data_IF_749910071527
#
_entry.id   IF_749910071527
#
_cell.length_a   1.000
_cell.length_b   1.000
_cell.length_c   1.000
_cell.angle_alpha   90.00
_cell.angle_beta   90.00
_cell.angle_gamma   90.00
#
_symmetry.space_group_name_H-M   'P 1'
#
loop_
_entity.id
_entity.type
_entity.pdbx_description
1 polymer ?
#
# COMPACT_ATOMS: atom_id res chain seq x y z
N UNK A 1 -38.77 -35.14 31.11
CA UNK A 1 -38.66 -34.31 30.03
C UNK A 1 -37.67 -32.93 30.16
N UNK A 2 -36.81 -33.22 30.06
CA UNK A 2 -35.16 -32.38 29.93
C UNK A 2 -34.92 -31.46 28.63
N UNK A 3 -35.38 -30.67 28.22
CA UNK A 3 -34.89 -29.81 26.66
C UNK A 3 -33.69 -29.41 27.30
N UNK A 4 -32.47 -30.14 26.73
CA UNK A 4 -31.24 -29.57 26.60
C UNK A 4 -31.11 -28.04 25.82
N UNK A 5 -31.25 -27.04 25.58
CA UNK A 5 -31.14 -25.83 24.84
C UNK A 5 -30.07 -25.79 24.66
N UNK A 6 -29.48 -26.79 23.76
CA UNK A 6 -27.70 -26.73 23.02
C UNK A 6 -28.12 -24.38 22.63
N UNK A 7 -26.65 -24.37 23.34
CA UNK A 7 -26.47 -22.91 22.32
C UNK A 7 -25.77 -22.12 21.30
N UNK A 8 -25.88 -21.55 20.47
CA UNK A 8 -25.18 -21.70 18.76
C UNK A 8 -24.10 -21.43 18.86
N UNK A 9 -23.51 -22.52 17.64
CA UNK A 9 -22.38 -22.11 17.60
C UNK A 9 -21.69 -20.85 17.62
N UNK A 10 -21.29 -20.34 18.03
CA UNK A 10 -20.52 -18.69 18.29
C UNK A 10 -19.07 -18.39 17.82
N UNK A 11 -18.38 -19.69 18.49
CA UNK A 11 -17.13 -19.83 18.19
C UNK A 11 -16.45 -20.00 16.88
N UNK A 12 -17.38 -20.59 15.94
CA UNK A 12 -16.86 -20.50 14.28
C UNK A 12 -16.27 -18.83 13.73
N UNK A 13 -17.15 -18.27 14.07
CA UNK A 13 -17.64 -17.06 13.13
C UNK A 13 -16.19 -16.38 13.93
N UNK A 14 -16.05 -16.10 14.94
CA UNK A 14 -14.55 -15.46 15.95
C UNK A 14 -13.45 -15.98 14.91
N UNK A 15 -13.34 -17.01 14.93
CA UNK A 15 -12.09 -17.78 14.67
C UNK A 15 -11.56 -17.50 13.30
N UNK A 16 -13.21 -18.00 12.03
CA UNK A 16 -12.64 -17.42 10.90
C UNK A 16 -12.62 -15.53 10.85
N UNK A 17 -13.31 -14.87 11.64
CA UNK A 17 -13.10 -13.28 11.24
C UNK A 17 -11.74 -13.15 12.07
N UNK A 18 -10.76 -14.07 12.72
CA UNK A 18 -9.60 -13.71 12.98
C UNK A 18 -8.38 -14.37 12.08
N UNK A 19 -9.09 -15.32 11.32
CA UNK A 19 -7.85 -15.78 9.98
C UNK A 19 -8.05 -14.94 9.20
N UNK A 20 -8.93 -14.16 9.11
CA UNK A 20 -9.13 -13.39 7.25
C UNK A 20 -8.73 -11.40 7.57
N UNK A 21 -8.72 -11.73 8.86
CA UNK A 21 -8.60 -10.09 9.63
C UNK A 21 -7.21 -9.61 9.32
N UNK A 22 -6.12 -9.57 8.19
CA UNK A 22 -4.92 -9.47 7.61
C UNK A 22 -5.69 -9.02 6.05
N UNK A 23 -6.39 -10.01 5.50
CA UNK A 23 -7.11 -9.55 3.57
C UNK A 23 -7.85 -8.72 4.14
N UNK A 24 -9.08 -8.44 5.25
CA UNK A 24 -9.55 -6.85 5.26
C UNK A 24 -8.95 -5.51 5.53
N UNK A 25 -7.58 -5.90 5.73
CA UNK A 25 -6.92 -5.04 6.13
C UNK A 25 -6.05 -4.25 4.89
N UNK A 26 -5.34 -5.72 3.95
CA UNK A 26 -4.94 -5.32 2.84
C UNK A 26 -5.92 -4.72 1.88
N UNK A 27 -7.08 -5.18 1.51
CA UNK A 27 -8.19 -4.77 0.73
C UNK A 27 -8.61 -3.28 0.98
N UNK A 28 -8.61 -2.89 2.30
CA UNK A 28 -8.41 -1.85 2.70
C UNK A 28 -7.54 -1.06 2.29
N UNK A 29 -6.06 -1.01 2.57
CA UNK A 29 -4.72 -0.34 1.93
C UNK A 29 -4.87 -0.27 0.35
N UNK A 30 -6.00 -1.55 -0.59
CA UNK A 30 -5.51 -1.29 -2.14
C UNK A 30 -7.05 -0.83 -2.20
N UNK A 31 -7.87 -0.19 -1.38
CA UNK A 31 -9.30 0.56 -2.04
C UNK A 31 -8.88 2.13 -1.74
N UNK A 32 -7.93 2.16 -0.24
CA UNK A 32 -7.90 3.67 -0.43
C UNK A 32 -6.10 4.34 -1.72
N UNK A 33 -5.66 3.13 -1.85
CA UNK A 33 -4.67 3.78 -2.79
C UNK A 33 -5.42 3.52 -4.03
N UNK A 34 -6.64 3.17 -4.78
CA UNK A 34 -7.31 3.08 -5.67
C UNK A 34 -8.19 4.49 -5.65
N UNK A 35 -8.72 5.11 -4.85
CA UNK A 35 -9.26 6.06 -4.35
C UNK A 35 -8.35 7.56 -3.91
N UNK A 36 -7.60 7.50 -3.67
CA UNK A 36 -6.76 8.35 -3.31
C UNK A 36 -5.41 9.01 -4.43
N UNK A 37 -4.83 7.52 -4.65
CA UNK A 37 -4.14 8.26 -5.82
C UNK A 37 -4.35 9.09 -7.32
N UNK A 38 -5.51 9.12 -7.99
CA UNK A 38 -5.88 9.88 -8.81
C UNK A 38 -6.21 11.20 -8.45
N UNK A 39 -6.38 11.59 -7.00
CA UNK A 39 -6.04 12.71 -6.71
C UNK A 39 -5.10 13.35 -6.07
N UNK A 40 -3.90 12.72 -6.26
CA UNK A 40 -2.21 13.10 -6.30
C UNK A 40 -2.59 14.67 -6.82
N UNK A 41 -1.93 15.19 -5.98
CA UNK A 41 -1.49 16.86 -6.64
C UNK A 41 -0.45 16.62 -8.29
N UNK A 42 -1.08 17.47 -9.09
CA UNK A 42 0.15 17.72 -10.11
C UNK A 42 0.71 18.70 -9.97
N UNK A 43 0.96 19.22 -9.07
CA UNK A 43 1.69 20.53 -8.44
C UNK A 43 2.99 20.31 -7.99
N UNK A 44 3.88 20.81 -8.44
CA UNK A 44 5.75 21.09 -8.27
C UNK A 44 5.90 21.03 -6.79
N UNK A 45 6.44 19.63 -6.45
CA UNK A 45 6.90 19.33 -5.00
C UNK A 45 7.58 21.07 -4.31
N UNK A 46 7.73 20.88 -2.63
CA UNK A 46 8.81 21.93 -2.42
C UNK A 46 9.93 22.62 -3.09
N UNK A 47 11.05 21.42 -3.34
CA UNK A 47 12.09 21.40 -3.70
C UNK A 47 11.90 21.98 -4.94
N UNK A 48 11.18 21.42 -6.16
CA UNK A 48 11.20 21.43 -7.41
C UNK A 48 10.69 22.97 -7.56
N UNK A 49 9.49 23.66 -7.04
CA UNK A 49 9.02 25.13 -6.26
C UNK A 49 10.02 25.99 -6.44
N UNK A 50 11.04 25.62 -5.24
CA UNK A 50 12.22 26.46 -5.15
C UNK A 50 13.20 26.60 -6.21
N UNK A 51 13.16 25.23 -6.72
CA UNK A 51 14.11 25.29 -8.34
C UNK A 51 13.65 26.20 -9.06
N UNK A 52 11.94 26.25 -9.54
CA UNK A 52 11.41 26.87 -10.11
C UNK A 52 11.64 28.57 -10.01
N UNK A 53 11.31 28.71 -8.82
CA UNK A 53 11.86 30.36 -8.53
C UNK A 53 12.79 30.86 -8.52
N UNK A 54 13.94 30.14 -8.35
CA UNK A 54 15.26 30.43 -8.13
C UNK A 54 15.77 30.31 -9.76
N UNK A 55 15.03 29.79 -10.92
CA UNK A 55 15.77 29.56 -12.00
C UNK A 55 16.83 28.84 -12.21
N UNK A 56 16.33 27.78 -10.71
CA UNK A 56 18.06 26.72 -11.51
C UNK A 56 17.59 25.33 -11.70
N UNK A 57 16.01 24.96 -11.94
CA UNK A 57 15.39 23.48 -12.25
C UNK A 57 16.31 23.07 -13.45
N UNK A 58 16.45 23.68 -13.95
CA UNK A 58 17.70 23.10 -15.35
C UNK A 58 19.13 22.92 -15.64
N UNK A 59 19.37 22.71 -14.30
CA UNK A 59 20.60 22.64 -13.20
C UNK A 59 20.44 21.36 -13.01
N UNK A 60 19.60 21.05 -12.37
CA UNK A 60 19.30 19.92 -12.35
C UNK A 60 19.32 18.31 -12.97
N UNK A 61 20.55 17.70 -12.78
CA UNK A 61 21.12 16.26 -13.56
C UNK A 61 20.53 15.52 -12.78
N UNK A 62 19.56 14.35 -14.17
CA UNK A 62 18.58 13.74 -13.81
C UNK A 62 19.21 12.56 -12.66
N UNK A 63 18.15 11.98 -11.99
CA UNK A 63 19.22 10.54 -10.63
C UNK A 63 19.65 9.30 -11.84
N UNK A 64 21.03 9.54 -11.59
CA UNK A 64 21.43 7.90 -11.92
C UNK A 64 20.72 6.79 -12.22
N UNK A 65 19.68 6.91 -10.82
CA UNK A 65 19.05 5.99 -10.97
C UNK A 65 17.30 6.17 -10.40
N UNK A 66 16.76 5.91 -11.03
CA UNK A 66 14.90 6.06 -10.70
C UNK A 66 14.33 5.02 -11.26
N UNK A 67 13.43 4.12 -10.38
CA UNK A 67 12.72 2.94 -10.70
C UNK A 67 11.44 3.42 -11.27
N UNK A 68 10.96 4.70 -10.87
CA UNK A 68 9.61 5.50 -10.99
C UNK A 68 9.41 6.58 -11.15
N UNK A 69 9.84 7.16 -11.94
CA UNK A 69 10.32 8.43 -11.88
C UNK A 69 8.40 9.28 -11.91
N UNK A 70 8.68 10.32 -10.99
CA UNK A 70 6.81 10.50 -10.88
C UNK A 70 5.89 9.69 -10.97
N UNK A 71 6.03 8.16 -10.72
CA UNK A 71 5.06 7.24 -10.22
C UNK A 71 4.54 6.59 -11.77
N UNK A 72 5.46 7.33 -12.94
CA UNK A 72 4.89 6.46 -13.86
C UNK A 72 5.72 5.27 -14.70
N UNK A 73 5.24 4.58 -14.75
CA UNK A 73 5.12 3.03 -15.08
C UNK A 73 5.14 3.02 -16.82
N UNK A 74 6.57 2.62 -17.61
CA UNK A 74 6.55 2.46 -19.22
C UNK A 74 5.61 1.75 -19.60
N UNK A 75 4.91 2.36 -20.47
CA UNK A 75 3.52 1.81 -21.38
C UNK A 75 1.84 1.91 -20.61
N UNK A 76 2.09 2.85 -19.43
CA UNK A 76 1.11 3.45 -19.07
C UNK A 76 0.87 4.90 -18.77
N UNK A 77 -0.73 5.55 -18.96
CA UNK A 77 -0.55 6.80 -18.76
C UNK A 77 -1.63 7.89 -17.56
N UNK A 78 -0.92 8.45 -17.46
CA UNK A 78 -1.57 9.68 -16.00
C UNK A 78 -1.97 8.72 -15.09
N UNK A 79 -3.32 8.63 -14.06
CA UNK A 79 -3.66 8.48 -13.26
C UNK A 79 -3.82 6.71 -12.98
N UNK A 80 -3.71 6.22 -13.78
CA UNK A 80 -3.48 4.64 -14.07
C UNK A 80 -2.18 4.18 -13.21
N UNK A 81 -1.23 4.90 -14.05
CA UNK A 81 0.33 4.90 -13.36
C UNK A 81 0.38 4.79 -12.08
N UNK A 82 0.08 6.21 -11.41
CA UNK A 82 -0.06 6.37 -10.43
C UNK A 82 -0.89 5.56 -9.16
N UNK A 83 -1.77 4.81 -9.59
CA UNK A 83 -2.50 3.99 -8.90
C UNK A 83 -1.91 2.75 -8.66
N UNK A 84 -1.45 2.23 -10.38
CA UNK A 84 -0.53 0.97 -10.16
C UNK A 84 0.75 1.01 -9.24
N UNK A 85 1.57 1.89 -9.48
CA UNK A 85 2.56 2.25 -8.47
C UNK A 85 2.36 2.18 -7.51
N UNK A 86 1.24 2.92 -6.51
CA UNK A 86 0.53 2.67 -5.01
C UNK A 86 0.67 1.23 -4.81
N UNK A 87 -0.37 0.90 -5.43
CA UNK A 87 -0.58 -0.77 -5.34
C UNK A 87 0.64 -1.66 -5.44
N UNK A 88 1.70 -1.78 -6.26
CA UNK A 88 2.79 -1.96 -6.26
C UNK A 88 3.67 -1.79 -4.63
N UNK A 89 3.90 -0.72 -4.41
CA UNK A 89 3.95 -0.51 -2.86
C UNK A 89 3.62 -1.02 -2.00
N UNK A 90 2.00 -0.89 -2.13
CA UNK A 90 1.42 -1.56 -0.62
C UNK A 90 1.40 -3.28 -0.90
N UNK A 91 1.77 -3.88 -2.03
CA UNK A 91 1.96 -5.24 -2.57
C UNK A 91 3.75 -5.63 -1.55
N UNK A 92 4.54 -4.57 -2.03
CA UNK A 92 5.92 -4.75 -1.26
C UNK A 92 6.28 -4.93 0.03
N UNK A 93 5.00 -3.25 0.84
CA UNK A 93 5.24 -3.19 2.24
C UNK A 93 5.00 -4.45 2.65
N UNK A 94 3.88 -5.03 2.29
CA UNK A 94 3.09 -6.51 3.04
C UNK A 94 3.77 -7.03 2.64
N UNK A 95 4.55 -7.64 1.97
CA UNK A 95 5.73 -9.47 1.34
C UNK A 95 6.75 -8.66 2.51
N UNK A 96 7.06 -7.54 2.97
CA UNK A 96 8.21 -7.32 3.77
C UNK A 96 8.11 -7.95 5.05
N UNK A 97 6.69 -6.88 5.44
CA UNK A 97 6.06 -7.63 6.62
C UNK A 97 5.61 -8.69 6.90
N UNK A 98 5.50 -9.10 6.24
CA UNK A 98 5.15 -11.05 5.94
C UNK A 98 6.67 -11.51 6.30
N UNK A 99 7.05 -11.07 5.61
CA UNK A 99 9.01 -12.16 5.55
C UNK A 99 9.46 -11.53 7.28
N UNK A 100 9.50 -10.34 7.63
CA UNK A 100 10.10 -9.96 8.59
C UNK A 100 9.18 -10.66 10.03
N UNK A 101 7.94 -10.59 9.98
CA UNK A 101 7.16 -11.32 10.77
C UNK A 101 7.54 -13.08 10.95
N UNK A 102 7.64 -13.51 9.90
CA UNK A 102 8.44 -14.69 9.71
C UNK A 102 9.71 -15.45 10.15
N UNK A 103 10.20 -13.86 9.96
CA UNK A 103 12.08 -14.21 10.79
C UNK A 103 11.71 -13.96 11.52
N UNK A 104 11.59 -13.32 12.41
CA UNK A 104 11.48 -12.68 13.90
C UNK A 104 10.39 -13.78 14.64
N UNK A 105 9.42 -14.27 14.29
CA UNK A 105 8.53 -15.85 14.68
C UNK A 105 9.69 -16.55 14.96
N UNK A 106 10.61 -16.97 13.64
CA UNK A 106 11.70 -18.29 14.12
C UNK A 106 12.36 -18.43 15.18
N UNK A 107 12.48 -17.05 15.54
CA UNK A 107 13.48 -16.61 16.67
C UNK A 107 13.20 -16.59 18.01
N UNK A 108 12.02 -16.48 18.17
CA UNK A 108 11.07 -16.15 19.58
C UNK A 108 10.76 -18.31 20.07
N UNK A 109 10.76 -19.52 18.98
CA UNK A 109 10.57 -20.73 19.36
C UNK A 109 11.67 -21.46 19.34
#
# INVERSE_FOLDING_TARGET
MTAHHQLPATGGLRARLRRYWWVAGLAIAALVVVILAPLASSHPDGLERVAEDKEFLDTAEGSHWEWLPDYTIPGLSGDTSTVLAGLVGVAIVFALMVVAGRVLSRRSQ
#
